data_IF_631523321723
#
_entry.id   IF_631523321723
#
_cell.length_a   1.000
_cell.length_b   1.000
_cell.length_c   1.000
_cell.angle_alpha   90.00
_cell.angle_beta   90.00
_cell.angle_gamma   90.00
#
_symmetry.space_group_name_H-M   'P 1'
#
loop_
_entity.id
_entity.type
_entity.pdbx_description
1 polymer ?
#
# COMPACT_ATOMS: atom_id res chain seq x y z
N UNK A 1 1.00 -2.09 -14.60
CA UNK A 1 0.59 -3.52 -13.99
C UNK A 1 0.71 -2.52 -12.46
N UNK A 2 -0.25 -2.69 -11.89
CA UNK A 2 -0.32 -2.06 -10.53
C UNK A 2 -0.02 -2.77 -9.13
N UNK A 3 0.42 -3.20 -7.94
CA UNK A 3 -0.11 -3.81 -6.92
C UNK A 3 -0.73 -2.40 -5.48
N UNK A 4 -2.01 -3.92 -5.26
CA UNK A 4 -2.70 -2.94 -4.35
C UNK A 4 -2.48 -3.91 -2.68
N UNK A 5 -2.52 -3.32 -1.58
CA UNK A 5 -2.54 -3.50 -0.23
C UNK A 5 -4.08 -3.82 -0.19
N UNK A 6 -4.29 -4.97 0.46
CA UNK A 6 -5.78 -5.13 1.09
C UNK A 6 -5.15 -5.30 2.19
N UNK A 7 -6.61 -4.29 3.03
CA UNK A 7 -6.44 -4.23 4.85
C UNK A 7 -7.50 -4.56 5.17
N UNK A 8 -7.13 -4.99 6.94
CA UNK A 8 -8.44 -4.99 7.99
C UNK A 8 -8.86 -4.37 8.17
N UNK A 9 -10.26 -3.84 9.13
CA UNK A 9 -10.67 -3.08 9.81
C UNK A 9 -9.35 -2.24 10.74
N UNK A 10 -8.33 -2.91 11.18
CA UNK A 10 -6.85 -2.09 12.05
C UNK A 10 -6.37 -1.54 11.34
N UNK A 11 -6.26 -1.32 10.21
CA UNK A 11 -5.55 -0.83 8.96
C UNK A 11 -4.48 -1.73 8.52
N UNK A 12 -4.31 -3.40 8.89
CA UNK A 12 -3.47 -4.34 9.10
C UNK A 12 -3.26 -4.68 7.61
N UNK A 13 -2.16 -4.57 6.47
CA UNK A 13 -2.47 -5.72 5.24
C UNK A 13 -2.72 -7.20 5.65
N UNK A 14 -3.13 -7.47 5.39
CA UNK A 14 -4.42 -8.64 5.12
C UNK A 14 -2.78 -9.72 3.63
N UNK A 15 -3.26 -9.07 2.43
CA UNK A 15 -2.79 -9.32 1.12
C UNK A 15 -2.21 -8.31 0.43
N UNK A 16 -1.59 -8.73 -0.44
CA UNK A 16 -1.09 -7.89 -1.52
C UNK A 16 -1.43 -8.51 -3.08
N UNK A 17 -2.21 -7.65 -4.01
CA UNK A 17 -2.25 -8.66 -4.93
C UNK A 17 -1.77 -7.63 -6.23
N UNK A 18 -2.03 -8.02 -7.42
CA UNK A 18 -1.57 -7.48 -8.61
C UNK A 18 -2.86 -7.55 -9.22
N UNK A 19 -2.73 -5.85 -9.73
CA UNK A 19 -4.27 -5.17 -10.48
C UNK A 19 -4.02 -4.39 -11.28
N UNK A 20 -4.88 -3.85 -12.17
CA UNK A 20 -5.03 -3.02 -13.22
C UNK A 20 -3.92 -1.67 -12.93
N UNK A 21 -3.35 -0.85 -14.12
CA UNK A 21 -2.97 0.62 -13.88
C UNK A 21 -4.00 1.26 -13.78
N UNK A 22 -3.47 2.24 -13.13
CA UNK A 22 -4.29 3.53 -12.99
C UNK A 22 -4.82 3.98 -14.27
N UNK A 23 -3.82 4.42 -15.40
CA UNK A 23 -3.96 4.35 -16.92
C UNK A 23 -4.67 3.67 -17.47
N UNK A 24 -4.94 2.76 -17.39
CA UNK A 24 -5.87 1.67 -17.80
C UNK A 24 -7.29 1.90 -17.03
N UNK A 25 -8.00 3.44 -17.95
CA UNK A 25 -9.30 3.59 -18.22
C UNK A 25 -9.64 4.55 -17.25
N UNK A 26 -10.96 5.08 -16.46
CA UNK A 26 -11.61 5.76 -16.23
C UNK A 26 -11.91 5.41 -14.42
N UNK A 27 -11.60 4.00 -14.07
CA UNK A 27 -12.52 3.79 -13.08
C UNK A 27 -11.34 3.59 -11.84
N UNK A 28 -11.46 4.20 -10.53
CA UNK A 28 -10.95 4.04 -9.28
C UNK A 28 -10.76 2.80 -9.03
N UNK A 29 -9.52 2.07 -8.88
CA UNK A 29 -8.64 0.78 -9.57
C UNK A 29 -9.11 0.09 -7.57
N UNK A 30 -8.21 1.21 -6.26
CA UNK A 30 -9.18 1.39 -5.01
C UNK A 30 -9.96 0.77 -5.12
N UNK A 31 -11.16 1.68 -5.05
CA UNK A 31 -12.60 1.26 -5.00
C UNK A 31 -12.96 -0.07 -5.58
N UNK A 32 -12.74 -0.17 -6.56
CA UNK A 32 -12.98 -1.53 -7.41
C UNK A 32 -12.49 -2.90 -6.20
N UNK A 33 -11.20 -2.94 -6.41
CA UNK A 33 -11.09 -3.97 -5.54
C UNK A 33 -11.67 -3.65 -3.98
N UNK A 34 -11.16 -2.81 -3.33
CA UNK A 34 -12.29 -2.68 -1.82
C UNK A 34 -13.56 -3.52 -2.15
N UNK A 35 -14.32 -3.21 -3.20
CA UNK A 35 -15.99 -3.37 -3.07
C UNK A 35 -16.08 -4.95 -3.31
N UNK A 36 -14.92 -5.58 -4.18
CA UNK A 36 -15.17 -6.88 -4.23
C UNK A 36 -14.26 -7.66 -3.41
N UNK A 37 -13.45 -7.29 -2.98
CA UNK A 37 -12.66 -8.62 -1.35
C UNK A 37 -13.46 -7.79 -0.08
N UNK A 38 -14.32 -6.56 -0.19
CA UNK A 38 -15.03 -6.05 1.18
C UNK A 38 -13.77 -5.52 2.25
N UNK A 39 -12.89 -5.73 2.03
CA UNK A 39 -11.58 -5.03 2.25
C UNK A 39 -11.07 -3.92 2.15
N UNK A 40 -10.43 -2.68 2.59
CA UNK A 40 -10.04 -1.33 2.23
C UNK A 40 -8.83 -1.56 1.65
N UNK A 41 -8.64 -1.25 0.21
CA UNK A 41 -7.39 -1.63 -0.99
C UNK A 41 -7.06 0.11 -0.95
N UNK A 42 -5.73 -0.13 -0.94
CA UNK A 42 -4.83 0.60 -1.19
C UNK A 42 -3.87 0.27 -2.15
N UNK A 43 -3.34 1.42 -2.77
CA UNK A 43 -2.43 1.38 -4.43
C UNK A 43 -1.15 1.32 -3.46
N UNK A 44 0.34 -0.01 -4.25
CA UNK A 44 1.61 0.57 -4.10
C UNK A 44 2.15 0.28 -4.96
N UNK A 45 3.63 0.71 -4.95
CA UNK A 45 4.72 -0.22 -6.01
C UNK A 45 5.86 -0.46 -4.92
N UNK A 46 6.06 -1.51 -5.58
CA UNK A 46 7.17 -2.08 -4.93
C UNK A 46 8.45 -1.59 -4.97
N UNK A 47 8.60 -0.68 -6.34
CA UNK A 47 9.70 0.83 -6.77
C UNK A 47 10.00 1.88 -5.67
N UNK A 48 8.85 1.70 -4.69
CA UNK A 48 9.14 3.20 -3.64
C UNK A 48 9.06 2.69 -2.36
N UNK A 49 10.10 3.20 -1.78
CA UNK A 49 10.68 3.25 -0.57
C UNK A 49 11.25 4.88 -0.08
N UNK A 50 10.92 4.82 1.23
CA UNK A 50 10.88 6.08 2.00
C UNK A 50 10.48 7.70 1.41
N UNK A 51 9.76 7.33 0.40
CA UNK A 51 8.57 8.55 -0.83
C UNK A 51 9.95 8.45 -1.80
N UNK A 52 10.68 8.05 -1.95
CA UNK A 52 11.32 7.86 -3.37
C UNK A 52 10.45 6.44 -4.51
N UNK A 53 10.28 7.34 -5.76
CA UNK A 53 10.98 5.93 -6.61
C UNK A 53 11.58 5.62 -7.15
N UNK A 54 12.22 4.27 -7.17
CA UNK A 54 13.71 3.97 -7.85
C UNK A 54 13.40 3.54 -9.30
N UNK A 55 12.23 3.95 -9.74
CA UNK A 55 12.45 3.78 -11.95
C UNK A 55 12.06 5.16 -11.90
N UNK A 56 12.36 6.55 -11.22
CA UNK A 56 11.80 8.19 -11.47
C UNK A 56 10.49 8.42 -11.85
N UNK A 57 9.49 7.64 -11.32
CA UNK A 57 8.05 8.17 -10.85
C UNK A 57 7.06 9.04 -9.90
N UNK A 58 6.23 8.79 -10.14
CA UNK A 58 5.68 9.61 -8.65
C UNK A 58 5.31 8.51 -7.92
N UNK A 59 5.99 8.36 -6.41
CA UNK A 59 5.37 7.50 -5.31
C UNK A 59 3.83 7.51 -5.10
N UNK A 60 3.32 6.43 -5.04
CA UNK A 60 2.10 6.64 -4.88
C UNK A 60 1.90 6.64 -3.07
N UNK A 61 2.59 5.99 -2.22
CA UNK A 61 2.79 5.77 -0.96
C UNK A 61 4.31 5.84 -0.55
N UNK A 62 4.48 6.56 0.84
CA UNK A 62 6.16 6.69 0.93
C UNK A 62 6.97 5.27 0.64
N UNK A 63 6.03 4.29 1.19
CA UNK A 63 6.66 2.69 1.21
C UNK A 63 5.78 1.54 0.68
N UNK A 64 6.53 0.51 0.06
CA UNK A 64 5.63 -0.71 -0.10
C UNK A 64 4.98 -1.17 0.82
N UNK A 65 4.27 -1.81 0.59
CA UNK A 65 2.88 -2.50 1.58
C UNK A 65 3.73 -4.03 1.54
N UNK A 66 4.04 -4.74 2.76
CA UNK A 66 4.18 -5.69 3.28
C UNK A 66 3.17 -6.61 3.94
N UNK A 67 2.36 -8.19 4.02
CA UNK A 67 1.33 -8.52 4.59
C UNK A 67 2.05 -8.14 5.74
N UNK A 68 1.14 -7.81 7.17
CA UNK A 68 1.63 -7.50 8.44
C UNK A 68 1.70 -6.06 8.62
N UNK A 69 1.90 -5.32 7.39
CA UNK A 69 1.95 -3.82 7.82
C UNK A 69 1.15 -3.32 8.09
N UNK A 70 1.05 -2.15 8.63
CA UNK A 70 0.30 -0.88 9.19
C UNK A 70 -0.19 0.08 8.19
N UNK A 71 -1.05 0.51 7.54
CA UNK A 71 -0.93 1.76 6.98
C UNK A 71 -1.37 2.53 7.66
N UNK A 72 -0.65 3.90 7.82
CA UNK A 72 -1.38 5.26 8.60
C UNK A 72 -1.33 6.19 7.30
N UNK A 73 -2.29 6.57 7.60
CA UNK A 73 -3.23 7.92 6.56
C UNK A 73 -2.72 9.06 6.94
N UNK A 74 -1.94 9.75 7.91
CA UNK A 74 -1.50 10.81 8.05
C UNK A 74 0.15 10.85 8.02
N UNK A 75 0.67 9.95 7.16
CA UNK A 75 2.09 9.54 7.50
C UNK A 75 1.92 9.15 5.49
N UNK A 76 0.86 8.65 4.67
CA UNK A 76 0.49 7.96 3.63
C UNK A 76 1.43 6.96 3.34
N UNK A 77 1.70 6.21 4.17
CA UNK A 77 2.70 5.31 4.31
C UNK A 77 2.42 3.65 5.28
N UNK A 78 2.76 2.82 4.50
CA UNK A 78 2.99 1.57 4.95
C UNK A 78 3.95 1.30 6.42
N UNK A 79 3.54 0.83 7.34
CA UNK A 79 4.93 0.64 8.66
C UNK A 79 4.87 -0.70 8.44
N UNK A 80 6.16 -1.26 8.42
CA UNK A 80 6.49 -2.20 8.78
C UNK A 80 6.11 -2.62 10.23
N UNK A 81 5.87 -4.30 10.79
CA UNK A 81 5.88 -4.29 12.12
C UNK A 81 6.96 -4.14 13.07
N UNK A 82 7.05 -3.78 13.96
CA UNK A 82 8.50 -3.74 14.85
C UNK A 82 8.94 -5.05 14.94
N UNK A 83 9.96 -5.09 14.75
CA UNK A 83 10.43 -6.38 14.86
C UNK A 83 11.26 -6.62 16.34
N UNK A 84 11.17 -5.60 17.35
CA UNK A 84 11.48 -6.07 18.17
C UNK A 84 11.18 -4.79 18.97
N UNK A 85 10.22 -4.83 20.59
CA UNK A 85 9.90 -3.65 21.02
C UNK A 85 10.76 -2.31 21.38
N UNK A 86 12.32 -2.51 21.44
CA UNK A 86 13.01 -1.08 21.43
C UNK A 86 13.35 -0.37 19.91
N UNK A 87 12.30 -0.69 18.83
CA UNK A 87 12.29 -0.48 17.48
C UNK A 87 11.97 1.09 17.22
N UNK A 88 12.20 2.40 17.08
CA UNK A 88 12.05 3.55 16.73
C UNK A 88 11.82 3.59 15.46
N UNK A 89 10.65 3.68 14.76
CA UNK A 89 10.70 4.33 13.43
C UNK A 89 10.61 5.71 13.56
N UNK A 90 11.93 6.10 12.85
CA UNK A 90 12.12 7.53 12.46
C UNK A 90 11.48 8.39 10.97
#
# INVERSE_FOLDING_TARGET
MAHYALLDKNNTVVQVIVGKDENEGIYDWEEFYAAETRLRCKRTSYNTQGGVHTGGGTPFRKNYAGIGYTYDAQRDAFIPPQPYPSWVLN
#
